data_IF_542008025284
#
_entry.id   IF_542008025284
#
_cell.length_a   1.000
_cell.length_b   1.000
_cell.length_c   1.000
_cell.angle_alpha   90.00
_cell.angle_beta   90.00
_cell.angle_gamma   90.00
#
_symmetry.space_group_name_H-M   'P 1'
#
loop_
_entity.id
_entity.type
_entity.pdbx_description
1 polymer ?
#
# COMPACT_ATOMS: atom_id res chain seq x y z
N UNK A 1 -25.16 2.45 -7.91
CA UNK A 1 -23.51 2.29 -8.83
C UNK A 1 -23.89 2.95 -10.24
N UNK A 2 -23.15 4.12 -10.62
CA UNK A 2 -22.75 4.62 -11.58
C UNK A 2 -21.58 4.05 -12.75
N UNK A 3 -21.89 3.69 -13.35
CA UNK A 3 -20.58 3.73 -14.66
C UNK A 3 -19.87 4.54 -15.64
N UNK A 4 -18.90 5.15 -15.77
CA UNK A 4 -18.29 6.05 -16.59
C UNK A 4 -17.75 5.43 -17.35
N UNK A 5 -17.47 5.37 -19.03
CA UNK A 5 -15.99 4.84 -19.95
C UNK A 5 -15.21 5.93 -20.63
N UNK A 6 -14.21 6.17 -20.31
CA UNK A 6 -13.22 6.61 -20.47
C UNK A 6 -12.19 6.06 -21.74
N UNK A 7 -11.84 6.88 -22.68
CA UNK A 7 -11.47 6.13 -23.86
C UNK A 7 -10.11 6.69 -23.79
N UNK A 8 -8.59 6.35 -23.82
CA UNK A 8 -7.43 6.35 -24.09
C UNK A 8 -6.88 5.96 -25.33
N UNK A 9 -6.18 7.29 -26.22
CA UNK A 9 -5.65 6.86 -27.55
C UNK A 9 -4.88 5.57 -27.31
N UNK A 10 -4.22 5.52 -26.09
CA UNK A 10 -3.42 4.24 -25.81
C UNK A 10 -3.33 2.92 -25.41
N UNK A 11 -4.36 2.54 -25.01
CA UNK A 11 -5.20 1.69 -24.88
C UNK A 11 -6.23 0.74 -25.95
N UNK A 12 -5.99 -0.51 -25.99
CA UNK A 12 -6.81 -1.21 -26.93
C UNK A 12 -8.33 -1.20 -26.54
N UNK A 13 -8.57 -1.11 -25.55
CA UNK A 13 -9.64 -0.79 -24.88
C UNK A 13 -10.50 -0.09 -23.73
N UNK A 14 -11.65 0.49 -24.01
CA UNK A 14 -11.83 1.97 -23.16
C UNK A 14 -12.04 1.27 -21.51
N UNK A 15 -11.68 1.75 -20.73
CA UNK A 15 -11.41 2.49 -19.24
C UNK A 15 -12.92 2.19 -18.48
N UNK A 16 -13.19 1.47 -18.01
CA UNK A 16 -14.71 1.31 -16.77
C UNK A 16 -14.22 1.88 -15.95
N UNK A 17 -14.79 2.80 -15.19
CA UNK A 17 -14.94 3.16 -14.16
C UNK A 17 -16.26 3.40 -13.17
N UNK A 18 -16.36 2.42 -11.88
CA UNK A 18 -17.58 2.22 -11.64
C UNK A 18 -17.64 2.94 -10.16
N UNK A 19 -18.68 3.71 -9.76
CA UNK A 19 -18.66 4.60 -8.75
C UNK A 19 -19.97 4.08 -7.92
N UNK A 20 -19.28 3.88 -6.38
CA UNK A 20 -20.20 2.99 -5.48
C UNK A 20 -20.86 4.31 -4.75
N UNK A 21 -22.17 4.16 -4.25
CA UNK A 21 -22.71 5.18 -3.50
C UNK A 21 -22.48 5.62 -2.29
N UNK A 22 -21.03 4.89 -1.55
CA UNK A 22 -20.31 5.27 -0.58
C UNK A 22 -18.77 6.35 -1.20
N UNK A 23 -19.20 5.94 -2.37
CA UNK A 23 -17.60 6.74 -3.19
C UNK A 23 -16.83 5.86 -3.49
N UNK A 24 -16.60 4.85 -3.13
CA UNK A 24 -15.65 3.89 -3.52
C UNK A 24 -15.38 3.78 -5.39
N UNK A 25 -14.64 4.12 -6.12
CA UNK A 25 -14.09 3.88 -7.49
C UNK A 25 -13.70 2.20 -7.99
N UNK A 26 -14.52 1.47 -8.57
CA UNK A 26 -13.44 0.77 -9.28
C UNK A 26 -12.94 1.04 -10.50
N UNK A 27 -11.70 0.93 -10.75
CA UNK A 27 -11.28 1.35 -12.45
C UNK A 27 -10.39 -0.20 -12.93
N UNK A 28 -11.29 -0.19 -13.81
CA UNK A 28 -11.16 -1.73 -14.63
C UNK A 28 -9.89 -1.26 -16.12
N UNK A 29 -8.95 -0.97 -16.14
CA UNK A 29 -8.50 -0.63 -17.30
C UNK A 29 -7.99 -2.17 -17.74
N UNK A 30 -7.93 -2.76 -19.09
CA UNK A 30 -7.46 -3.86 -20.07
C UNK A 30 -5.81 -3.32 -20.71
N UNK A 31 -5.27 -4.25 -20.55
CA UNK A 31 -4.00 -4.39 -21.19
C UNK A 31 -3.33 -5.88 -21.67
N UNK A 32 -2.96 -5.89 -22.74
CA UNK A 32 -3.29 -7.12 -23.36
C UNK A 32 -1.72 -7.63 -22.45
N UNK A 33 -1.60 -9.05 -22.49
CA UNK A 33 -0.69 -9.93 -21.78
C UNK A 33 -1.36 -10.97 -20.67
N UNK A 34 -0.07 -11.37 -20.34
CA UNK A 34 -0.24 -13.14 -19.13
C UNK A 34 -0.45 -12.03 -17.53
N UNK A 35 0.30 -10.75 -17.45
CA UNK A 35 0.50 -9.94 -16.32
C UNK A 35 -0.95 -9.46 -15.93
N UNK A 36 -1.08 -9.29 -14.65
CA UNK A 36 -2.72 -8.31 -14.08
C UNK A 36 -1.86 -7.77 -13.06
N UNK A 37 -2.49 -6.41 -12.64
CA UNK A 37 -2.10 -5.40 -11.26
C UNK A 37 -3.35 -5.52 -10.69
N UNK A 38 -3.63 -5.79 -9.53
CA UNK A 38 -4.63 -5.01 -8.42
C UNK A 38 -3.86 -4.15 -7.59
N UNK A 39 -4.34 -2.95 -7.30
CA UNK A 39 -3.88 -2.21 -6.39
C UNK A 39 -5.37 -1.42 -5.96
N UNK A 40 -4.85 -0.69 -4.60
CA UNK A 40 -5.99 0.18 -3.90
C UNK A 40 -5.74 1.27 -3.49
N UNK A 41 -5.99 2.01 -3.74
CA UNK A 41 -5.67 3.96 -3.53
C UNK A 41 -6.26 4.53 -3.12
N UNK A 42 -5.61 4.98 -1.40
CA UNK A 42 -6.22 5.80 -0.55
C UNK A 42 -5.96 6.91 -0.29
N UNK A 43 -7.25 7.78 -0.42
CA UNK A 43 -6.82 9.67 -0.73
C UNK A 43 -6.29 9.85 0.77
N UNK A 44 -5.40 9.35 1.60
CA UNK A 44 -4.61 10.20 2.66
C UNK A 44 -3.11 9.72 2.49
N UNK A 45 -2.13 10.90 2.98
CA UNK A 45 -1.13 10.74 3.11
C UNK A 45 -0.07 11.89 4.21
N UNK A 46 0.99 11.94 4.58
CA UNK A 46 1.32 13.20 5.33
C UNK A 46 0.50 14.36 4.97
N UNK A 47 -0.20 14.91 4.16
CA UNK A 47 -0.39 16.41 3.97
C UNK A 47 -2.01 16.15 5.18
N UNK A 48 -2.50 14.81 5.60
CA UNK A 48 -3.38 15.08 6.48
C UNK A 48 -3.26 14.73 7.77
N UNK A 49 -1.62 14.94 8.22
CA UNK A 49 -1.04 14.48 9.47
C UNK A 49 -0.79 16.06 9.72
N UNK A 50 -0.32 15.94 11.00
CA UNK A 50 -0.35 17.19 11.82
C UNK A 50 1.47 16.79 12.78
N UNK A 51 1.61 17.70 13.66
CA UNK A 51 3.02 17.63 14.53
C UNK A 51 3.05 16.41 15.40
N UNK A 52 1.81 16.10 16.11
CA UNK A 52 1.38 14.80 16.53
C UNK A 52 1.36 13.36 16.54
N UNK A 53 0.90 13.60 15.19
CA UNK A 53 0.71 12.01 14.31
C UNK A 53 1.72 11.65 12.82
N UNK A 54 2.65 12.66 13.14
CA UNK A 54 3.63 13.18 11.69
C UNK A 54 4.30 11.15 11.52
N UNK A 55 4.02 11.15 10.50
CA UNK A 55 4.63 9.48 10.07
C UNK A 55 3.56 8.30 9.91
N UNK A 56 2.06 8.89 10.67
CA UNK A 56 1.03 7.53 10.80
C UNK A 56 0.48 6.73 9.74
N UNK A 57 0.57 7.47 8.74
CA UNK A 57 0.09 7.29 7.04
C UNK A 57 1.30 6.02 6.80
N UNK A 58 2.39 6.23 6.70
CA UNK A 58 3.81 5.72 6.53
C UNK A 58 3.35 4.16 7.20
N UNK A 59 3.58 4.23 8.98
CA UNK A 59 3.75 3.61 10.43
C UNK A 59 2.19 2.35 9.34
N UNK A 60 1.13 2.84 9.18
CA UNK A 60 -0.11 1.84 9.06
C UNK A 60 -0.03 1.20 7.76
N UNK A 61 0.76 1.80 6.63
CA UNK A 61 1.37 1.28 5.80
C UNK A 61 1.55 0.10 5.46
N UNK A 62 2.75 0.38 6.96
CA UNK A 62 3.57 -1.21 7.20
C UNK A 62 3.09 -1.83 7.90
N UNK A 63 1.83 -1.64 8.60
CA UNK A 63 1.12 -2.18 9.77
C UNK A 63 -0.60 -3.09 9.09
N UNK A 64 -0.29 -2.76 7.75
CA UNK A 64 -1.80 -3.40 6.55
C UNK A 64 -0.62 -4.83 6.53
N UNK A 65 0.66 -4.94 6.06
CA UNK A 65 1.05 -6.60 6.31
C UNK A 65 1.43 -7.32 7.16
N UNK A 66 0.57 -6.61 8.01
CA UNK A 66 0.52 -7.77 9.49
C UNK A 66 -0.44 -9.01 9.15
N UNK A 67 -0.95 -9.01 8.34
CA UNK A 67 -2.01 -10.09 8.39
C UNK A 67 -3.22 -9.23 8.47
N UNK A 68 -4.39 -9.98 7.87
CA UNK A 68 -5.47 -10.15 8.53
C UNK A 68 -6.43 -11.35 9.71
N UNK A 69 -7.23 -11.12 9.69
CA UNK A 69 -7.92 -12.30 11.09
C UNK A 69 -8.10 -13.38 10.16
N UNK A 70 -8.27 -13.74 8.46
CA UNK A 70 -8.43 -14.64 8.18
C UNK A 70 -6.91 -15.53 8.26
N UNK A 71 -6.14 -14.36 7.78
CA UNK A 71 -4.47 -14.95 6.79
C UNK A 71 -3.42 -14.62 8.25
N UNK A 72 -2.58 -14.65 9.15
CA UNK A 72 -1.32 -14.55 9.85
C UNK A 72 -0.09 -13.28 8.67
N UNK A 73 0.49 -12.85 9.97
CA UNK A 73 1.50 -12.15 9.28
C UNK A 73 2.42 -13.32 8.52
N UNK A 74 2.97 -12.60 7.35
CA UNK A 74 3.82 -13.05 6.42
C UNK A 74 3.02 -14.37 5.09
N UNK A 75 1.47 -14.69 5.93
CA UNK A 75 0.80 -15.66 5.05
C UNK A 75 0.66 -15.31 3.52
N UNK A 76 0.41 -13.71 3.45
CA UNK A 76 -0.10 -13.22 2.13
C UNK A 76 1.28 -13.39 1.51
N UNK A 77 2.01 -12.91 1.66
CA UNK A 77 3.60 -12.81 1.17
C UNK A 77 4.05 -13.89 0.49
N UNK A 78 3.89 -15.25 1.15
CA UNK A 78 3.81 -16.86 1.05
C UNK A 78 2.85 -17.10 -0.55
N UNK A 79 1.46 -17.06 0.11
CA UNK A 79 1.22 -16.77 -1.04
C UNK A 79 1.43 -16.67 -2.25
N UNK A 80 1.48 -15.43 -1.98
CA UNK A 80 1.74 -14.41 -3.62
C UNK A 80 3.13 -15.01 -4.11
N UNK A 81 4.15 -14.53 -3.13
CA UNK A 81 5.70 -14.98 -4.07
C UNK A 81 5.17 -16.58 -4.55
N UNK A 82 4.88 -17.51 -3.91
CA UNK A 82 5.01 -18.69 -4.42
C UNK A 82 4.16 -18.84 -6.11
N UNK A 83 3.53 -17.16 -6.33
CA UNK A 83 2.84 -17.26 -8.09
C UNK A 83 3.40 -16.25 -8.80
N UNK A 84 4.91 -16.24 -8.44
CA UNK A 84 5.79 -14.94 -8.94
C UNK A 84 5.22 -13.71 -8.80
N UNK A 85 4.52 -13.30 -7.79
CA UNK A 85 4.05 -11.80 -7.57
C UNK A 85 4.94 -10.99 -7.29
N UNK A 86 4.86 -9.93 -7.51
CA UNK A 86 5.13 -8.50 -6.39
C UNK A 86 4.09 -7.80 -5.96
N UNK A 87 4.75 -7.71 -4.81
CA UNK A 87 3.78 -6.83 -3.45
C UNK A 87 4.49 -5.87 -3.32
N UNK A 88 3.67 -4.94 -3.04
CA UNK A 88 4.71 -3.45 -2.55
C UNK A 88 3.33 -2.25 -2.14
N UNK A 89 3.96 -1.51 -1.38
CA UNK A 89 3.12 0.02 -1.17
C UNK A 89 4.10 1.14 -1.13
N UNK A 90 3.23 2.35 -0.96
CA UNK A 90 3.87 3.38 -0.92
C UNK A 90 3.12 4.61 -0.04
N UNK A 91 3.53 5.09 0.42
CA UNK A 91 2.89 6.59 1.39
C UNK A 91 3.51 7.68 0.66
N UNK A 92 2.96 8.46 0.24
CA UNK A 92 2.90 9.85 -0.49
C UNK A 92 2.52 11.01 0.24
N UNK A 93 2.36 12.22 0.11
CA UNK A 93 1.93 13.40 0.18
C UNK A 93 0.50 13.16 0.51
N UNK A 94 -0.20 12.35 -0.89
CA UNK A 94 -1.66 13.31 -0.53
C UNK A 94 -2.42 11.82 -0.74
N UNK A 95 -2.09 10.72 -0.81
CA UNK A 95 -2.21 9.04 -1.43
C UNK A 95 -0.74 8.20 -0.66
N UNK A 96 -1.70 7.04 -0.21
CA UNK A 96 -1.07 5.81 0.12
C UNK A 96 -1.84 4.81 -1.14
N UNK A 97 -0.95 3.47 -1.35
CA UNK A 97 -1.10 2.64 -2.40
C UNK A 97 -0.42 1.87 -1.97
N UNK A 98 -1.46 0.41 -2.35
CA UNK A 98 -0.62 -0.82 -2.00
C UNK A 98 -1.06 -1.59 -3.54
N UNK A 99 -0.37 -2.82 -3.55
CA UNK A 99 -0.54 -3.38 -5.08
C UNK A 99 0.11 -4.56 -5.16
N UNK A 100 -0.31 -5.55 -5.69
CA UNK A 100 0.08 -6.63 -6.27
C UNK A 100 -0.12 -6.76 -7.67
N UNK A 101 1.44 -6.91 -8.48
CA UNK A 101 1.21 -7.63 -9.70
C UNK A 101 1.74 -9.10 -10.23
N UNK A 102 1.27 -9.97 -11.00
CA UNK A 102 1.63 -11.23 -10.90
C UNK A 102 0.50 -11.64 -12.29
N UNK A 103 1.51 -13.34 -12.78
CA UNK A 103 1.08 -13.96 -13.69
C UNK A 103 -0.72 -14.12 -13.21
N UNK A 104 -1.37 -13.74 -14.68
CA UNK A 104 -3.09 -13.98 -13.87
C UNK A 104 -3.37 -15.36 -14.19
N UNK A 105 -2.48 -16.46 -14.61
CA UNK A 105 -2.62 -18.18 -14.11
C UNK A 105 -3.71 -18.73 -15.03
N UNK A 106 -3.90 -19.66 -15.21
CA UNK A 106 -5.03 -20.34 -15.89
C UNK A 106 -6.37 -20.15 -15.46
N UNK A 107 -7.24 -19.75 -16.55
CA UNK A 107 -9.04 -18.82 -15.87
C UNK A 107 -8.91 -18.09 -14.87
N UNK A 108 -7.58 -17.14 -14.81
CA UNK A 108 -7.70 -16.15 -13.63
C UNK A 108 -7.68 -16.31 -12.61
N UNK A 109 -7.26 -17.51 -12.37
CA UNK A 109 -6.97 -17.88 -10.75
C UNK A 109 -6.03 -17.49 -9.91
N UNK A 110 -5.17 -16.68 -10.53
CA UNK A 110 -3.97 -15.69 -9.76
C UNK A 110 -4.95 -14.14 -9.43
N UNK A 111 -5.43 -14.27 -10.26
CA UNK A 111 -5.90 -12.81 -10.35
C UNK A 111 -7.21 -12.97 -9.80
N UNK A 112 -7.65 -13.69 -9.71
CA UNK A 112 -9.24 -14.18 -8.43
C UNK A 112 -8.57 -14.27 -7.03
N UNK A 113 -7.57 -14.89 -6.46
CA UNK A 113 -6.66 -14.83 -5.32
C UNK A 113 -6.32 -13.59 -5.09
N UNK A 114 -5.69 -12.81 -5.81
CA UNK A 114 -5.12 -11.43 -5.49
C UNK A 114 -5.84 -10.32 -5.42
N UNK A 115 -7.38 -10.77 -6.12
CA UNK A 115 -8.27 -9.75 -5.71
C UNK A 115 -9.14 -10.08 -4.08
N UNK A 116 -9.32 -11.00 -3.79
CA UNK A 116 -9.15 -12.11 -2.51
C UNK A 116 -8.47 -11.24 -1.52
N UNK A 117 -7.37 -11.54 -1.58
CA UNK A 117 -6.15 -11.54 -0.42
C UNK A 117 -5.92 -9.77 0.00
N UNK A 118 -5.69 -9.32 -1.71
CA UNK A 118 -6.23 -7.64 -1.03
C UNK A 118 -7.45 -6.84 -0.38
N UNK A 119 -8.20 -7.70 -0.85
CA UNK A 119 -9.40 -6.93 -0.71
C UNK A 119 -9.34 -7.32 1.28
N UNK A 120 -9.15 -8.73 1.27
CA UNK A 120 -9.24 -8.79 2.99
C UNK A 120 -8.40 -8.19 3.71
N UNK A 121 -6.98 -7.75 2.88
CA UNK A 121 -5.91 -6.61 3.65
C UNK A 121 -6.67 -5.32 3.32
N UNK A 122 -7.35 -5.30 2.86
CA UNK A 122 -8.08 -3.41 3.43
C UNK A 122 -8.72 -3.48 3.79
N UNK A 123 -9.90 -4.68 3.83
CA UNK A 123 -11.22 -4.36 4.84
C UNK A 123 -11.04 -4.96 5.94
N UNK A 124 -10.00 -6.07 6.56
CA UNK A 124 -10.00 -6.79 7.84
C UNK A 124 -8.71 -7.11 8.10
N UNK A 125 -7.78 -6.13 8.28
CA UNK A 125 -6.36 -5.86 8.69
C UNK A 125 -6.34 -6.42 10.15
N UNK A 126 -5.27 -6.66 10.39
CA UNK A 126 -5.01 -7.22 12.55
C UNK A 126 -3.63 -5.44 12.26
N UNK A 127 -4.05 -4.45 12.88
CA UNK A 127 -3.51 -3.93 13.56
C UNK A 127 -3.17 -4.02 14.93
N UNK A 128 -1.41 -4.72 14.77
CA UNK A 128 -1.28 -5.36 16.58
C UNK A 128 -0.47 -4.15 17.46
N UNK A 129 -1.32 -4.12 18.79
CA UNK A 129 -0.72 -3.24 19.43
C UNK A 129 0.73 -3.56 19.90
N UNK A 130 1.34 -4.54 19.89
CA UNK A 130 2.47 -5.15 19.78
C UNK A 130 3.62 -4.22 18.82
N UNK A 131 3.40 -4.54 17.46
CA UNK A 131 4.03 -3.57 16.42
C UNK A 131 4.76 -1.91 17.19
N UNK A 132 3.59 -1.52 18.22
CA UNK A 132 3.69 -0.09 18.39
C UNK A 132 4.34 0.60 19.45
N UNK A 133 4.49 -1.07 20.56
CA UNK A 133 5.72 -0.79 21.70
C UNK A 133 5.33 0.38 22.41
N UNK A 134 5.96 0.44 23.24
CA UNK A 134 6.08 1.48 24.28
C UNK A 134 7.06 2.63 23.62
N UNK A 135 6.63 4.03 24.20
CA UNK A 135 7.14 5.05 23.70
C UNK A 135 8.42 4.89 23.63
N UNK A 136 9.15 5.55 23.00
CA UNK A 136 10.85 5.42 23.10
C UNK A 136 11.26 7.20 22.92
N UNK A 137 12.60 7.38 22.94
CA UNK A 137 13.24 8.45 22.42
C UNK A 137 13.40 8.42 20.83
N UNK A 138 12.90 8.78 19.83
CA UNK A 138 13.59 8.87 18.33
C UNK A 138 15.03 8.82 17.85
N UNK A 139 15.95 9.93 18.86
CA UNK A 139 17.19 10.28 18.68
C UNK A 139 17.90 8.97 19.99
N UNK A 140 17.55 8.20 19.97
CA UNK A 140 17.98 6.93 20.79
C UNK A 140 18.92 6.21 19.63
N UNK A 141 19.90 6.02 19.50
CA UNK A 141 20.37 5.27 18.50
C UNK A 141 20.68 4.05 18.99
N UNK A 142 20.68 3.12 20.36
CA UNK A 142 20.79 2.59 21.16
C UNK A 142 19.81 1.37 20.97
N UNK A 143 18.56 2.02 20.62
CA UNK A 143 17.22 0.87 20.37
C UNK A 143 17.48 0.31 19.42
N UNK A 144 17.29 -1.29 19.83
CA UNK A 144 17.54 -2.57 18.83
C UNK A 144 15.63 -2.79 18.66
N UNK A 145 15.07 -2.21 18.04
CA UNK A 145 13.72 -3.02 18.10
C UNK A 145 13.56 -3.58 16.64
N UNK A 146 12.82 -4.60 16.70
CA UNK A 146 12.32 -5.21 15.39
C UNK A 146 11.05 -4.84 14.98
N UNK A 147 10.63 -4.53 16.28
CA UNK A 147 8.97 -3.92 15.47
C UNK A 147 8.68 -2.89 14.33
N UNK A 148 7.54 -3.11 13.63
CA UNK A 148 7.66 -1.96 12.42
C UNK A 148 7.69 -0.37 12.83
N UNK A 149 7.29 -0.42 13.67
CA UNK A 149 7.52 1.25 14.27
C UNK A 149 8.66 1.14 14.22
N UNK A 150 10.09 0.69 14.44
CA UNK A 150 11.28 1.22 14.33
C UNK A 150 11.82 0.72 13.07
N UNK A 151 11.28 0.20 11.86
CA UNK A 151 11.38 -0.38 10.61
C UNK A 151 11.51 1.41 10.06
N UNK A 152 10.23 1.67 10.12
CA UNK A 152 9.65 2.93 9.69
C UNK A 152 10.42 3.89 10.14
N UNK A 153 10.86 4.09 11.52
CA UNK A 153 11.65 5.16 11.94
C UNK A 153 13.07 5.23 11.53
N UNK A 154 13.77 3.90 11.29
CA UNK A 154 15.15 3.88 10.55
C UNK A 154 14.84 3.92 9.04
N UNK A 155 13.48 4.21 8.17
CA UNK A 155 13.42 4.51 6.80
C UNK A 155 13.62 6.19 6.52
N UNK A 156 12.86 6.66 7.62
CA UNK A 156 12.66 7.84 7.91
C UNK A 156 13.79 8.60 8.21
N UNK A 157 15.03 8.02 9.14
CA UNK A 157 16.24 8.53 9.26
C UNK A 157 17.26 9.09 7.73
N UNK A 158 17.09 7.47 7.16
CA UNK A 158 17.73 7.24 5.92
C UNK A 158 17.69 8.09 4.91
N UNK A 159 16.30 8.21 5.13
CA UNK A 159 15.75 9.31 3.97
C UNK A 159 15.96 11.31 4.19
N UNK A 160 16.45 11.51 5.35
CA UNK A 160 16.35 12.43 6.02
C UNK A 160 17.86 12.79 5.87
N UNK A 161 18.83 11.80 5.54
CA UNK A 161 20.37 11.05 5.33
C UNK A 161 20.36 12.15 3.66
N UNK A 162 19.38 11.92 3.08
CA UNK A 162 19.62 11.86 1.64
C UNK A 162 20.02 13.44 1.07
N UNK A 163 20.91 14.06 0.53
CA UNK A 163 20.99 15.33 0.10
C UNK A 163 19.91 15.49 -0.81
N UNK A 164 19.02 14.75 -1.41
CA UNK A 164 18.47 15.55 -2.34
C UNK A 164 16.60 15.55 -1.31
N UNK A 165 16.40 14.94 -0.84
CA UNK A 165 15.42 15.49 0.35
C UNK A 165 15.34 16.39 0.90
N UNK A 166 16.85 16.92 1.76
CA UNK A 166 16.92 17.94 1.78
C UNK A 166 16.32 19.42 1.16
N UNK A 167 16.68 18.92 -0.11
CA UNK A 167 16.53 19.79 -1.34
C UNK A 167 15.15 19.89 -1.90
N UNK A 168 14.61 19.21 -2.32
CA UNK A 168 13.54 18.79 -2.35
C UNK A 168 12.18 19.22 -1.45
N UNK A 169 12.33 18.77 -0.16
CA UNK A 169 11.81 19.81 1.02
C UNK A 169 11.94 21.41 1.26
N UNK A 170 13.28 22.24 1.06
CA UNK A 170 13.15 23.47 0.68
C UNK A 170 12.41 23.94 -0.10
N UNK A 171 12.08 23.80 -1.42
CA UNK A 171 11.52 23.97 -2.38
C UNK A 171 10.32 23.50 -2.66
N UNK A 172 9.49 22.85 -1.57
CA UNK A 172 8.23 22.71 -1.21
C UNK A 172 7.73 23.28 -0.16
N UNK A 173 7.92 24.16 0.50
CA UNK A 173 7.40 25.00 1.40
C UNK A 173 7.00 26.06 1.24
#
# INVERSE_FOLDING_TARGET
MKETTVKYPFLTKDVKIYEQDNGHKIVLAYKEGGMVNVSSWVKTGSINENEKNNGISHFLEHLMFKGTHKHPAGEFDHILEARGAIVNAATWKDYTFYYVTLPKGENNENFNLAIELHADMMTDPVVPDYEMGAPFNINDKTVTDKRERHVVIEEIRMRKDQPWTKVYNATNH
#
